data_IF_132701534209
#
_entry.id   IF_132701534209
#
_cell.length_a   1.000
_cell.length_b   1.000
_cell.length_c   1.000
_cell.angle_alpha   90.00
_cell.angle_beta   90.00
_cell.angle_gamma   90.00
#
_symmetry.space_group_name_H-M   'P 1'
#
loop_
_entity.id
_entity.type
_entity.pdbx_description
1 polymer ?
#
# COMPACT_ATOMS: atom_id res chain seq x y z
N UNK A 1 -11.64 39.05 -77.70
CA UNK A 1 -11.49 40.21 -76.54
C UNK A 1 -12.58 40.46 -76.30
N UNK A 2 -13.16 40.11 -74.90
CA UNK A 2 -12.22 40.96 -73.69
C UNK A 2 -13.47 41.70 -73.31
N UNK A 3 -13.20 41.62 -71.94
CA UNK A 3 -14.32 42.01 -70.47
C UNK A 3 -15.48 41.16 -70.42
N UNK A 4 -15.46 41.06 -68.63
CA UNK A 4 -16.45 41.40 -67.75
C UNK A 4 -16.75 39.85 -66.76
N UNK A 5 -16.58 39.42 -65.54
CA UNK A 5 -17.11 39.46 -64.47
C UNK A 5 -18.78 39.46 -64.28
N UNK A 6 -18.94 38.32 -63.62
CA UNK A 6 -19.92 37.92 -62.97
C UNK A 6 -19.46 37.29 -61.60
N UNK A 7 -19.58 37.94 -60.32
CA UNK A 7 -19.64 37.80 -59.33
C UNK A 7 -21.19 36.80 -59.07
N UNK A 8 -21.33 35.45 -58.44
CA UNK A 8 -22.10 34.30 -58.02
C UNK A 8 -21.77 34.04 -56.89
N UNK A 9 -22.89 34.30 -55.73
CA UNK A 9 -22.68 34.04 -54.34
C UNK A 9 -22.94 32.26 -54.04
N UNK A 10 -22.13 31.96 -53.36
CA UNK A 10 -22.35 30.41 -52.99
C UNK A 10 -22.84 30.82 -51.76
N UNK A 11 -23.84 29.86 -51.18
CA UNK A 11 -24.68 29.56 -50.14
C UNK A 11 -23.61 28.99 -49.31
N UNK A 12 -23.49 29.77 -47.60
CA UNK A 12 -23.81 29.09 -45.96
C UNK A 12 -23.81 27.41 -46.35
N UNK A 13 -23.35 26.47 -46.30
CA UNK A 13 -23.68 25.26 -45.84
C UNK A 13 -23.02 25.25 -44.28
N UNK A 14 -24.04 25.34 -43.34
CA UNK A 14 -23.80 24.92 -41.95
C UNK A 14 -23.32 23.41 -41.70
N UNK A 15 -21.72 22.88 -41.15
CA UNK A 15 -21.49 21.80 -40.84
C UNK A 15 -22.63 21.23 -39.57
N UNK A 16 -23.57 20.50 -40.05
CA UNK A 16 -24.72 20.07 -38.57
C UNK A 16 -23.39 18.73 -37.33
N UNK A 17 -23.24 19.26 -36.45
CA UNK A 17 -22.74 18.42 -35.30
C UNK A 17 -23.14 16.89 -35.61
N UNK A 18 -22.35 15.71 -36.17
CA UNK A 18 -22.83 14.41 -35.84
C UNK A 18 -22.61 14.47 -34.41
N UNK A 19 -24.01 14.07 -33.36
CA UNK A 19 -24.02 13.79 -32.08
C UNK A 19 -22.64 12.20 -31.85
N UNK A 20 -22.14 12.58 -31.57
CA UNK A 20 -20.73 11.13 -31.19
C UNK A 20 -22.22 10.75 -29.80
N UNK A 21 -22.53 9.51 -30.39
CA UNK A 21 -23.33 8.60 -29.12
C UNK A 21 -21.54 8.14 -28.36
N UNK A 22 -22.32 8.66 -27.16
CA UNK A 22 -21.27 7.97 -25.95
C UNK A 22 -21.07 6.28 -26.44
N UNK A 23 -19.60 5.92 -26.92
CA UNK A 23 -19.32 4.68 -26.53
C UNK A 23 -19.27 4.11 -25.32
N UNK A 24 -20.67 3.18 -24.82
CA UNK A 24 -20.04 2.24 -23.57
C UNK A 24 -18.95 1.75 -23.66
N UNK A 25 -17.92 2.14 -22.98
CA UNK A 25 -16.50 1.45 -22.31
C UNK A 25 -16.95 0.03 -22.01
N UNK A 26 -17.24 -0.89 -23.06
CA UNK A 26 -17.64 -2.51 -22.91
C UNK A 26 -15.96 -2.75 -23.31
N UNK A 27 -15.05 -2.72 -21.98
CA UNK A 27 -14.15 -3.77 -21.97
C UNK A 27 -13.57 -3.29 -20.89
N UNK A 28 -14.38 -3.71 -19.67
CA UNK A 28 -13.78 -4.25 -18.29
C UNK A 28 -13.05 -5.30 -18.84
N UNK A 29 -11.85 -5.56 -18.66
CA UNK A 29 -10.69 -6.43 -18.23
C UNK A 29 -12.03 -7.23 -17.50
N UNK A 30 -12.27 -8.68 -18.08
CA UNK A 30 -13.00 -9.47 -17.54
C UNK A 30 -12.33 -10.24 -16.37
N UNK A 31 -12.61 -9.32 -15.36
CA UNK A 31 -11.98 -10.31 -13.76
C UNK A 31 -12.41 -11.35 -13.36
N UNK A 32 -11.72 -12.74 -13.32
CA UNK A 32 -12.01 -13.84 -13.13
C UNK A 32 -11.44 -14.17 -11.72
N UNK A 33 -11.43 -13.40 -10.66
CA UNK A 33 -10.26 -13.36 -9.24
C UNK A 33 -11.25 -14.38 -8.52
N UNK A 34 -12.58 -13.67 -8.51
CA UNK A 34 -13.73 -14.26 -6.93
C UNK A 34 -14.43 -15.50 -7.25
N UNK A 35 -14.52 -15.68 -8.81
CA UNK A 35 -15.09 -16.59 -9.35
C UNK A 35 -15.38 -16.93 -11.30
N UNK A 36 -15.63 -17.68 -11.50
CA UNK A 36 -14.98 -18.38 -12.73
C UNK A 36 -15.76 -17.44 -13.90
N UNK A 37 -17.19 -17.13 -13.41
CA UNK A 37 -18.12 -16.15 -14.35
C UNK A 37 -17.64 -14.91 -14.12
N UNK A 38 -16.71 -13.99 -15.35
CA UNK A 38 -16.49 -12.59 -15.14
C UNK A 38 -17.40 -11.80 -15.04
N UNK A 39 -18.41 -12.02 -15.16
CA UNK A 39 -19.87 -11.27 -14.97
C UNK A 39 -20.40 -11.42 -13.50
N UNK A 40 -19.52 -12.71 -12.39
CA UNK A 40 -19.91 -12.21 -11.23
C UNK A 40 -19.90 -10.82 -10.29
N UNK A 41 -20.82 -10.66 -9.32
CA UNK A 41 -20.97 -9.48 -9.03
C UNK A 41 -19.61 -8.65 -7.76
N UNK A 42 -19.08 -10.16 -7.57
CA UNK A 42 -18.12 -10.20 -6.38
C UNK A 42 -16.56 -9.26 -7.45
N UNK A 43 -16.29 -10.15 -8.59
CA UNK A 43 -15.37 -9.46 -9.64
C UNK A 43 -15.87 -8.22 -10.51
N UNK A 44 -16.73 -7.71 -10.50
CA UNK A 44 -17.15 -6.55 -10.65
C UNK A 44 -17.06 -5.35 -10.24
N UNK A 45 -17.71 -5.62 -8.83
CA UNK A 45 -17.42 -4.51 -7.98
C UNK A 45 -15.67 -5.06 -7.36
N UNK A 46 -14.63 -5.98 -7.63
CA UNK A 46 -13.40 -5.73 -7.52
C UNK A 46 -12.51 -4.90 -8.38
N UNK A 47 -13.59 -5.35 -10.02
CA UNK A 47 -12.75 -4.52 -11.16
C UNK A 47 -12.81 -3.22 -10.96
N UNK A 48 -14.11 -2.81 -10.74
CA UNK A 48 -14.50 -1.25 -10.28
C UNK A 48 -13.81 -0.31 -9.44
N UNK A 49 -13.07 -0.63 -8.07
CA UNK A 49 -12.39 -0.47 -7.79
C UNK A 49 -10.66 -0.33 -7.64
N UNK A 50 -10.35 -1.74 -8.19
CA UNK A 50 -9.32 -2.10 -8.11
C UNK A 50 -8.42 -2.09 -9.46
N UNK A 51 -9.22 -1.99 -10.69
CA UNK A 51 -8.49 -2.41 -12.01
C UNK A 51 -8.57 -0.64 -12.43
N UNK A 52 -7.20 -0.13 -12.62
CA UNK A 52 -7.18 1.07 -13.70
C UNK A 52 -6.79 0.68 -14.82
N UNK A 53 -7.06 1.54 -16.27
CA UNK A 53 -6.66 1.34 -17.32
C UNK A 53 -5.72 2.12 -17.99
N UNK A 54 -4.53 1.75 -17.81
CA UNK A 54 -3.44 2.97 -18.16
C UNK A 54 -3.84 3.71 -19.45
N UNK A 55 -2.66 4.27 -19.79
CA UNK A 55 -2.75 5.34 -20.94
C UNK A 55 -1.85 4.97 -22.13
N UNK A 56 -2.00 3.40 -21.92
CA UNK A 56 -1.16 2.44 -22.76
C UNK A 56 -2.62 1.48 -23.30
N UNK A 57 -3.76 1.69 -23.03
CA UNK A 57 -4.73 0.75 -22.68
C UNK A 57 -5.02 -0.66 -22.06
N UNK A 58 -3.58 -0.60 -21.04
CA UNK A 58 -3.53 -2.10 -20.57
C UNK A 58 -4.04 -1.82 -19.29
N UNK A 59 -5.16 -2.90 -18.79
CA UNK A 59 -5.30 -3.39 -17.00
C UNK A 59 -4.94 -3.46 -16.20
N UNK A 60 -4.58 -2.66 -15.14
CA UNK A 60 -3.39 -3.16 -14.01
C UNK A 60 -4.46 -2.74 -13.12
N UNK A 61 -3.64 -3.65 -11.63
CA UNK A 61 -4.41 -3.24 -10.53
C UNK A 61 -5.02 -4.89 -9.93
N UNK A 62 -5.06 -5.40 -10.66
CA UNK A 62 -6.21 -6.67 -10.55
C UNK A 62 -5.56 -7.69 -9.54
N UNK A 63 -4.56 -7.86 -9.52
CA UNK A 63 -3.91 -8.71 -8.09
C UNK A 63 -3.29 -7.98 -7.32
N UNK A 64 -3.13 -6.37 -6.84
CA UNK A 64 -2.35 -6.13 -6.20
C UNK A 64 -3.37 -5.64 -4.93
N UNK A 65 -2.59 -5.64 -4.00
CA UNK A 65 -2.85 -5.70 -2.53
C UNK A 65 -3.46 -4.50 -2.02
N UNK A 66 -2.88 -3.03 -2.67
CA UNK A 66 -3.10 -1.79 -2.04
C UNK A 66 -4.21 -1.31 -3.51
N UNK A 67 -5.24 -0.92 -3.57
CA UNK A 67 -5.99 -0.36 -4.95
C UNK A 67 -5.17 0.95 -5.02
N UNK A 68 -4.91 1.06 -6.40
CA UNK A 68 -4.46 2.47 -7.56
C UNK A 68 -4.99 3.48 -7.23
N UNK A 69 -5.04 3.99 -6.09
CA UNK A 69 -5.76 4.92 -5.24
C UNK A 69 -4.86 6.07 -4.99
N UNK A 70 -4.42 7.02 -5.25
CA UNK A 70 -3.31 8.44 -4.81
C UNK A 70 -4.24 9.22 -3.80
N UNK A 71 -3.61 10.01 -3.23
CA UNK A 71 -4.13 11.16 -2.27
C UNK A 71 -4.79 12.10 -3.29
N UNK A 72 -3.97 11.94 -4.03
CA UNK A 72 -4.62 12.96 -5.62
C UNK A 72 -5.76 12.53 -6.56
N UNK A 73 -6.03 11.65 -6.45
CA UNK A 73 -6.70 10.72 -7.21
C UNK A 73 -8.53 10.99 -7.15
N UNK A 74 -9.16 11.12 -8.51
CA UNK A 74 -10.52 11.50 -8.66
C UNK A 74 -11.05 10.49 -9.41
N UNK A 75 -10.54 9.25 -9.51
CA UNK A 75 -11.05 7.96 -9.70
C UNK A 75 -12.84 7.80 -9.31
N UNK A 76 -12.57 7.70 -8.05
CA UNK A 76 -13.74 7.13 -6.78
C UNK A 76 -14.52 8.56 -6.52
N UNK A 77 -14.44 9.50 -7.12
CA UNK A 77 -14.75 10.88 -6.49
C UNK A 77 -15.77 11.52 -7.80
N UNK A 78 -15.54 11.11 -8.77
CA UNK A 78 -16.76 11.97 -9.47
C UNK A 78 -16.38 10.81 -11.01
N UNK A 79 -17.19 11.35 -12.25
CA UNK A 79 -17.41 10.97 -13.52
C UNK A 79 -17.60 9.44 -13.50
N UNK A 80 -17.52 8.62 -14.68
CA UNK A 80 -18.17 7.49 -14.91
C UNK A 80 -17.73 6.34 -13.74
N UNK A 81 -16.12 6.24 -13.43
CA UNK A 81 -16.23 5.53 -12.42
C UNK A 81 -16.73 5.64 -11.09
N UNK A 82 -16.93 6.23 -10.53
CA UNK A 82 -17.88 6.88 -9.48
C UNK A 82 -19.09 6.71 -9.79
N UNK A 83 -20.13 6.79 -10.50
CA UNK A 83 -21.23 6.24 -10.95
C UNK A 83 -21.30 4.87 -11.33
N UNK A 84 -20.55 4.21 -11.19
CA UNK A 84 -20.35 2.68 -11.52
C UNK A 84 -20.47 2.13 -10.64
N UNK A 85 -19.15 2.28 -9.42
CA UNK A 85 -19.13 2.23 -8.37
C UNK A 85 -20.38 1.70 -7.82
N UNK A 86 -21.13 3.02 -7.58
CA UNK A 86 -22.20 3.25 -6.40
C UNK A 86 -23.29 2.50 -7.07
N UNK A 87 -23.45 2.36 -8.39
CA UNK A 87 -24.46 1.33 -8.82
C UNK A 87 -24.25 0.03 -8.60
N UNK A 88 -22.86 -0.68 -8.58
CA UNK A 88 -22.47 -1.64 -8.55
C UNK A 88 -22.50 -2.60 -7.03
N UNK A 89 -22.47 -1.08 -5.90
CA UNK A 89 -22.73 -1.79 -4.17
C UNK A 89 -23.94 -1.22 -3.67
N UNK A 90 -24.88 -0.68 -4.11
CA UNK A 90 -26.03 -0.83 -4.97
C UNK A 90 -26.62 -2.31 -4.76
N UNK A 91 -26.58 -2.90 -6.33
CA UNK A 91 -26.69 -3.90 -6.95
C UNK A 91 -26.28 -4.98 -6.17
N UNK A 92 -25.41 -4.96 -4.87
CA UNK A 92 -24.71 -5.68 -4.77
C UNK A 92 -25.57 -5.90 -2.97
N UNK A 93 -25.81 -5.05 -2.53
CA UNK A 93 -26.84 -4.87 -1.17
C UNK A 93 -28.28 -5.38 -1.56
N UNK A 94 -28.46 -4.73 -2.79
CA UNK A 94 -30.29 -5.18 -3.17
C UNK A 94 -30.17 -7.06 -3.75
N UNK A 95 -29.04 -7.11 -4.39
CA UNK A 95 -29.38 -9.11 -4.75
C UNK A 95 -28.65 -9.68 -3.24
N UNK A 96 -28.22 -9.33 -2.34
CA UNK A 96 -27.69 -10.21 -1.45
C UNK A 96 -26.19 -10.53 -1.79
N UNK A 97 -25.11 -9.76 -2.60
CA UNK A 97 -24.44 -10.24 -2.95
C UNK A 97 -23.02 -10.33 -2.18
N UNK A 98 -23.30 -10.65 -0.61
CA UNK A 98 -22.38 -11.33 0.33
C UNK A 98 -22.83 -12.87 0.31
N UNK A 99 -24.04 -13.36 0.21
CA UNK A 99 -24.32 -15.00 0.13
C UNK A 99 -23.89 -15.44 -1.68
N UNK A 100 -23.26 -14.78 -2.19
CA UNK A 100 -23.07 -15.41 -3.66
C UNK A 100 -21.59 -16.14 -3.24
N UNK A 101 -21.18 -15.72 -2.41
CA UNK A 101 -19.58 -16.81 -2.35
C UNK A 101 -19.63 -16.52 -0.55
N UNK A 102 -18.97 -17.77 -0.10
CA UNK A 102 -19.22 -18.35 1.43
C UNK A 102 -17.84 -18.82 2.48
N UNK A 103 -16.96 -18.98 0.92
CA UNK A 103 -15.31 -18.74 1.05
C UNK A 103 -14.93 -17.82 1.82
N UNK A 104 -14.80 -18.28 2.98
CA UNK A 104 -14.20 -17.20 4.28
C UNK A 104 -12.56 -16.40 3.76
N UNK A 105 -11.98 -16.72 3.06
CA UNK A 105 -10.69 -16.15 2.62
C UNK A 105 -11.14 -15.69 1.15
N UNK A 106 -11.89 -15.62 0.27
CA UNK A 106 -12.70 -14.59 -0.16
C UNK A 106 -13.15 -13.88 0.23
N UNK A 107 -13.83 -13.76 1.23
CA UNK A 107 -14.60 -12.66 1.92
C UNK A 107 -13.71 -11.95 2.59
N UNK A 108 -12.81 -12.46 3.29
CA UNK A 108 -11.83 -11.89 4.12
C UNK A 108 -11.12 -10.96 3.40
N UNK A 109 -10.67 -11.14 2.06
CA UNK A 109 -9.95 -10.22 0.74
C UNK A 109 -10.92 -9.08 0.44
N UNK A 110 -12.23 -9.44 0.00
CA UNK A 110 -13.53 -8.44 -0.47
C UNK A 110 -13.40 -7.74 0.61
N UNK A 111 -13.65 -7.81 1.99
CA UNK A 111 -13.93 -7.19 3.02
C UNK A 111 -12.61 -5.88 3.51
N UNK A 112 -11.44 -6.83 3.35
CA UNK A 112 -9.74 -6.27 2.94
C UNK A 112 -9.98 -4.78 2.09
N UNK A 113 -10.19 -5.27 0.36
CA UNK A 113 -10.23 -4.31 0.14
C UNK A 113 -11.50 -3.32 0.03
N UNK A 114 -12.28 -3.37 0.24
CA UNK A 114 -13.55 -2.58 0.56
C UNK A 114 -13.23 -1.35 1.78
N UNK A 115 -12.69 -2.14 2.71
CA UNK A 115 -11.45 -1.97 4.33
C UNK A 115 -11.11 -0.67 3.77
N UNK A 116 -10.05 -0.46 2.99
CA UNK A 116 -9.03 0.28 2.01
C UNK A 116 -9.27 1.58 1.50
N UNK A 117 -10.54 1.15 0.86
CA UNK A 117 -11.56 2.12 -0.36
C UNK A 117 -11.79 2.62 0.19
N UNK A 118 -12.31 2.68 2.12
CA UNK A 118 -13.25 3.15 2.53
C UNK A 118 -12.30 4.25 3.70
N UNK A 119 -11.42 3.86 3.79
CA UNK A 119 -10.10 4.42 4.58
C UNK A 119 -9.06 5.24 3.68
N UNK A 120 -9.17 4.86 2.67
CA UNK A 120 -8.49 6.39 1.12
C UNK A 120 -9.68 7.21 1.24
N UNK A 121 -10.94 7.20 1.22
CA UNK A 121 -12.12 8.24 1.18
C UNK A 121 -12.27 9.50 2.32
N UNK A 122 -12.04 8.52 3.50
CA UNK A 122 -12.06 9.28 5.00
C UNK A 122 -10.77 9.88 4.91
N UNK A 123 -9.67 9.59 4.27
CA UNK A 123 -8.19 10.50 4.16
C UNK A 123 -8.08 11.71 4.31
N UNK A 124 -6.69 12.10 3.56
CA UNK A 124 -6.72 13.35 3.18
C UNK A 124 -6.98 13.53 1.35
N UNK A 125 -7.33 14.27 0.80
CA UNK A 125 -7.47 14.16 -0.62
C UNK A 125 -6.87 15.85 -0.89
N UNK A 126 -5.66 16.20 -0.31
CA UNK A 126 -4.67 17.18 -1.44
C UNK A 126 -4.42 16.85 -2.62
N UNK A 127 -5.22 17.92 -3.21
CA UNK A 127 -5.20 18.17 -5.24
C UNK A 127 -3.87 18.41 -5.39
N UNK A 128 -2.88 17.84 -5.92
CA UNK A 128 -1.84 17.57 -6.13
C UNK A 128 -1.49 17.96 -8.08
N UNK A 129 -2.26 17.49 -8.64
CA UNK A 129 -2.27 17.90 -9.87
C UNK A 129 -3.49 18.32 -10.36
N UNK A 130 -3.60 19.59 -12.11
CA UNK A 130 -5.08 20.16 -11.98
C UNK A 130 -5.39 19.38 -13.33
N UNK A 131 -7.02 19.71 -13.59
CA UNK A 131 -7.95 20.61 -12.90
C UNK A 131 -8.13 19.80 -11.31
N UNK A 132 -8.12 20.68 -10.64
CA UNK A 132 -8.20 20.52 -9.12
C UNK A 132 -9.57 20.66 -8.72
N UNK A 133 -10.21 19.14 -7.89
CA UNK A 133 -11.83 18.94 -7.91
C UNK A 133 -12.16 20.02 -6.75
N UNK A 134 -13.04 20.48 -6.85
CA UNK A 134 -13.64 21.72 -5.51
C UNK A 134 -13.76 20.76 -4.42
N UNK A 135 -13.50 21.56 -3.06
CA UNK A 135 -14.61 21.03 -1.77
C UNK A 135 -15.45 19.77 -2.12
N UNK A 136 -16.49 20.79 -2.69
CA UNK A 136 -18.20 20.44 -2.42
C UNK A 136 -17.89 19.09 -3.73
N UNK A 137 -17.22 18.66 -4.50
CA UNK A 137 -17.36 17.65 -5.22
C UNK A 137 -17.38 16.64 -4.70
N UNK A 138 -15.32 16.83 -4.22
CA UNK A 138 -15.37 15.77 -3.21
C UNK A 138 -15.62 15.36 -1.87
N UNK A 139 -16.11 16.09 -0.96
CA UNK A 139 -17.54 15.65 -0.74
C UNK A 139 -18.43 15.49 -0.78
N UNK A 140 -18.85 15.64 -1.91
CA UNK A 140 -20.30 15.04 -2.42
C UNK A 140 -20.16 13.38 -2.73
N UNK A 141 -18.85 13.15 -3.30
CA UNK A 141 -18.01 11.76 -4.10
C UNK A 141 -17.73 10.95 -2.82
N UNK A 142 -17.50 11.35 -1.72
CA UNK A 142 -17.24 10.53 -0.27
C UNK A 142 -18.53 10.46 0.29
N UNK A 143 -19.38 11.40 0.58
CA UNK A 143 -20.46 11.22 1.08
C UNK A 143 -21.42 10.20 0.17
N UNK A 144 -21.43 10.14 -0.64
CA UNK A 144 -22.33 8.90 -1.69
C UNK A 144 -22.01 7.40 -2.04
N UNK A 145 -20.63 7.27 -1.43
CA UNK A 145 -19.90 5.96 -1.29
C UNK A 145 -19.36 5.67 -0.09
N UNK A 146 -19.61 6.01 1.38
CA UNK A 146 -19.13 5.63 2.53
C UNK A 146 -20.29 4.95 2.89
N UNK A 147 -21.24 5.48 2.81
CA UNK A 147 -22.73 4.58 3.24
C UNK A 147 -22.92 3.17 2.66
N UNK A 148 -23.22 3.21 1.32
CA UNK A 148 -23.15 2.09 1.03
C UNK A 148 -21.92 1.17 0.89
N UNK A 149 -20.45 1.46 0.86
CA UNK A 149 -19.44 0.85 0.98
C UNK A 149 -19.55 0.44 2.57
N UNK A 150 -19.56 1.32 3.63
CA UNK A 150 -19.68 0.51 5.18
C UNK A 150 -20.70 -0.87 5.08
N UNK A 151 -21.77 -0.58 4.53
CA UNK A 151 -22.82 -1.44 4.72
C UNK A 151 -22.29 -3.14 3.79
N UNK A 152 -21.67 -3.07 2.66
CA UNK A 152 -21.10 -3.99 2.44
C UNK A 152 -19.58 -4.56 3.23
N UNK A 153 -19.12 -3.76 3.77
CA UNK A 153 -18.07 -4.14 4.98
C UNK A 153 -18.62 -5.00 5.69
N UNK A 154 -19.63 -4.50 5.88
CA UNK A 154 -20.41 -5.05 7.33
C UNK A 154 -21.30 -6.71 6.97
N UNK A 155 -21.29 -6.73 5.89
CA UNK A 155 -22.32 -7.94 5.44
C UNK A 155 -21.28 -8.37 5.43
N UNK A 156 -20.18 -8.76 4.23
CA UNK A 156 -18.73 -9.62 4.39
C UNK A 156 -18.47 -9.87 5.25
N UNK A 157 -18.26 -9.60 6.31
CA UNK A 157 -17.92 -9.59 7.70
C UNK A 157 -17.74 -10.99 8.05
N UNK A 158 -16.71 -11.37 8.75
CA UNK A 158 -16.69 -13.03 9.18
C UNK A 158 -16.88 -12.82 10.53
N UNK A 159 -17.32 -13.97 10.96
CA UNK A 159 -17.72 -14.36 12.00
C UNK A 159 -15.97 -14.50 13.35
N UNK A 160 -15.57 -14.33 14.64
CA UNK A 160 -14.77 -14.44 14.86
C UNK A 160 -13.80 -15.42 14.65
N UNK A 161 -14.43 -16.54 14.89
CA UNK A 161 -14.15 -18.45 14.66
C UNK A 161 -13.85 -18.03 13.27
N UNK A 162 -14.28 -17.62 12.32
CA UNK A 162 -14.07 -17.76 10.56
C UNK A 162 -12.71 -16.80 10.53
N UNK A 163 -12.78 -15.68 11.17
CA UNK A 163 -11.20 -15.35 11.29
C UNK A 163 -10.03 -15.77 11.98
N UNK A 164 -10.14 -16.47 12.96
CA UNK A 164 -9.11 -17.51 13.52
C UNK A 164 -8.92 -18.63 12.91
N UNK A 165 -9.76 -19.00 12.03
CA UNK A 165 -9.69 -20.33 11.09
C UNK A 165 -9.25 -20.05 9.72
N UNK A 166 -8.52 -18.79 9.03
CA UNK A 166 -8.14 -18.27 8.23
C UNK A 166 -6.67 -18.81 7.79
N UNK A 167 -6.03 -18.85 6.78
CA UNK A 167 -5.10 -19.78 6.42
C UNK A 167 -3.63 -18.65 6.99
N UNK A 168 -2.79 -19.56 7.92
CA UNK A 168 -1.50 -18.82 7.77
C UNK A 168 -0.64 -19.29 6.52
N UNK A 169 -0.78 -18.14 6.20
CA UNK A 169 -0.38 -17.81 4.72
C UNK A 169 1.40 -18.05 4.46
N UNK A 170 1.61 -16.98 5.23
CA UNK A 170 3.33 -16.92 5.35
C UNK A 170 3.73 -18.93 6.02
N UNK A 171 3.49 -19.32 6.79
CA UNK A 171 3.73 -20.81 6.82
C UNK A 171 3.13 -21.59 5.51
N UNK A 172 2.64 -20.89 4.69
CA UNK A 172 2.48 -21.90 3.56
C UNK A 172 3.57 -21.56 2.42
N UNK A 173 4.17 -20.92 2.54
CA UNK A 173 5.48 -19.74 1.62
C UNK A 173 6.60 -20.24 2.44
N UNK A 174 6.88 -20.55 3.67
CA UNK A 174 7.98 -21.14 4.51
C UNK A 174 7.95 -22.47 4.21
N UNK A 175 7.20 -23.15 4.38
CA UNK A 175 6.98 -24.19 3.90
C UNK A 175 7.21 -24.66 2.08
N UNK A 176 7.47 -24.13 1.63
CA UNK A 176 7.46 -23.62 -0.22
C UNK A 176 8.90 -23.41 0.09
N UNK A 177 9.66 -22.81 1.12
CA UNK A 177 11.22 -22.70 1.17
C UNK A 177 11.33 -21.47 0.48
N UNK A 178 10.36 -20.38 0.56
CA UNK A 178 10.87 -18.91 0.18
C UNK A 178 10.87 -17.64 1.41
N UNK A 179 10.27 -18.25 1.91
CA UNK A 179 10.53 -17.67 3.67
C UNK A 179 11.30 -18.41 5.18
N UNK A 180 11.58 -17.47 5.52
CA UNK A 180 12.39 -18.36 6.73
C UNK A 180 11.36 -18.89 7.84
N UNK A 181 11.16 -20.13 8.45
CA UNK A 181 10.43 -20.58 9.04
C UNK A 181 10.06 -20.68 10.19
N UNK A 182 11.00 -19.88 10.78
CA UNK A 182 10.40 -19.58 12.63
C UNK A 182 10.98 -18.32 12.82
N UNK A 183 10.30 -17.28 11.88
CA UNK A 183 9.94 -15.78 12.19
C UNK A 183 9.04 -14.97 13.46
N UNK A 184 7.61 -17.03 13.37
CA UNK A 184 6.76 -16.11 14.28
C UNK A 184 7.16 -16.99 15.94
N UNK A 185 8.01 -17.88 15.59
CA UNK A 185 8.52 -19.26 17.23
C UNK A 185 8.32 -18.15 18.14
N UNK A 186 8.13 -18.22 19.21
CA UNK A 186 8.83 -17.54 21.00
C UNK A 186 9.97 -17.79 21.15
N UNK A 187 10.42 -19.07 20.68
CA UNK A 187 12.01 -19.74 21.14
C UNK A 187 12.79 -19.23 20.05
N UNK A 188 12.30 -18.23 18.86
CA UNK A 188 12.83 -18.01 17.39
C UNK A 188 14.18 -17.19 18.07
N UNK A 189 15.78 -17.03 17.18
CA UNK A 189 15.97 -15.79 17.52
C UNK A 189 15.65 -14.98 16.95
N UNK A 190 14.56 -14.52 16.35
CA UNK A 190 14.47 -13.70 15.52
C UNK A 190 13.25 -12.78 16.92
N UNK A 191 13.53 -11.55 17.40
CA UNK A 191 12.96 -10.09 18.24
C UNK A 191 12.09 -9.38 17.50
N UNK A 192 10.98 -9.34 17.62
CA UNK A 192 9.74 -8.65 17.41
C UNK A 192 10.17 -7.20 18.41
N UNK A 193 10.21 -6.20 17.56
CA UNK A 193 10.52 -5.06 18.02
C UNK A 193 9.36 -4.11 18.31
N UNK A 194 8.85 -3.03 19.24
CA UNK A 194 7.90 -2.62 19.84
C UNK A 194 8.41 -1.26 20.00
N UNK A 195 7.28 -0.45 20.12
CA UNK A 195 7.84 1.60 20.41
C UNK A 195 6.79 2.17 21.77
N UNK A 196 7.03 2.89 22.19
CA UNK A 196 5.77 2.70 23.39
C UNK A 196 5.13 3.68 22.82
N UNK A 197 5.65 4.81 21.43
CA UNK A 197 4.39 5.71 21.08
C UNK A 197 3.81 5.75 20.38
N UNK A 198 3.69 3.89 20.04
CA UNK A 198 3.07 3.66 18.41
C UNK A 198 3.20 2.25 18.12
N UNK A 199 2.51 2.51 16.77
CA UNK A 199 3.06 1.50 15.75
C UNK A 199 4.90 1.75 15.04
N UNK A 200 5.32 0.00 15.09
CA UNK A 200 7.06 0.32 14.83
C UNK A 200 7.10 0.87 13.76
N UNK A 201 6.44 0.77 13.00
CA UNK A 201 6.29 1.05 11.09
C UNK A 201 5.05 2.41 11.08
N UNK A 202 5.12 2.88 11.83
CA UNK A 202 4.24 4.37 11.88
C UNK A 202 3.78 4.87 10.61
N UNK A 203 5.04 5.29 10.04
CA UNK A 203 4.57 6.02 8.27
C UNK A 203 3.97 5.41 7.29
N UNK A 204 3.44 4.25 7.72
CA UNK A 204 3.01 3.22 6.86
C UNK A 204 2.07 3.40 6.91
N UNK A 205 1.13 3.25 8.19
CA UNK A 205 -0.18 2.94 9.01
C UNK A 205 -0.72 4.71 9.17
N UNK A 206 -0.45 5.58 8.70
CA UNK A 206 -0.73 6.99 8.97
C UNK A 206 -0.90 7.37 7.74
N UNK A 207 -2.25 8.75 7.38
CA UNK A 207 -2.88 8.92 6.78
C UNK A 207 -2.38 8.83 5.15
N UNK A 208 -1.37 9.30 4.88
CA UNK A 208 -0.59 8.94 3.46
C UNK A 208 -0.26 7.79 3.16
N UNK A 209 -0.03 6.75 3.83
CA UNK A 209 0.28 5.26 3.98
C UNK A 209 -0.47 4.57 3.26
N UNK A 210 -0.12 3.37 2.52
CA UNK A 210 -1.21 2.23 1.87
C UNK A 210 -1.30 1.47 2.94
N UNK A 211 -1.38 1.18 4.55
CA UNK A 211 -1.64 -0.07 4.86
C UNK A 211 -2.37 0.08 6.37
N UNK A 212 -3.21 1.35 6.43
CA UNK A 212 -3.85 1.95 7.86
C UNK A 212 -4.32 0.27 8.01
N UNK A 213 -5.40 -0.39 7.73
CA UNK A 213 -5.60 -1.75 8.38
C UNK A 213 -5.13 -2.70 8.99
N UNK A 214 -3.86 -2.30 8.84
CA UNK A 214 -2.58 -3.71 8.92
C UNK A 214 -1.90 -3.48 10.24
N UNK A 215 -1.61 -4.49 10.24
CA UNK A 215 -0.39 -4.19 11.64
C UNK A 215 1.42 -4.48 10.67
N UNK A 216 1.87 -4.29 11.18
CA UNK A 216 3.41 -4.14 10.64
C UNK A 216 4.03 -4.90 11.96
N UNK A 217 4.71 -6.05 11.56
CA UNK A 217 6.06 -6.76 12.69
C UNK A 217 7.34 -5.95 11.78
N UNK A 218 8.08 -6.24 12.97
CA UNK A 218 9.57 -5.64 12.89
C UNK A 218 10.19 -6.27 13.42
N UNK A 219 10.95 -7.61 13.05
CA UNK A 219 11.96 -8.65 13.94
C UNK A 219 12.82 -8.03 13.37
N UNK A 220 13.76 -8.46 14.33
CA UNK A 220 15.20 -8.00 14.29
C UNK A 220 16.08 -9.76 14.73
N UNK A 221 16.85 -10.37 13.89
CA UNK A 221 17.76 -11.23 14.39
C UNK A 221 19.37 -10.76 14.27
N UNK A 222 19.90 -10.86 15.28
CA UNK A 222 21.59 -10.89 14.73
C UNK A 222 22.01 -11.88 14.92
N UNK A 223 23.02 -12.47 14.54
CA UNK A 223 24.19 -13.60 14.40
C UNK A 223 23.92 -14.57 15.67
N UNK A 224 24.32 -13.62 16.38
CA UNK A 224 24.56 -14.07 18.25
C UNK A 224 23.45 -14.50 18.73
N UNK A 225 22.59 -14.29 18.29
CA UNK A 225 21.10 -14.73 18.64
C UNK A 225 20.23 -13.90 19.26
N UNK A 226 19.33 -13.94 20.40
CA UNK A 226 18.89 -13.47 21.00
C UNK A 226 18.60 -12.60 21.97
N UNK A 227 19.89 -12.96 23.12
CA UNK A 227 20.24 -12.30 24.02
C UNK A 227 20.96 -11.14 23.13
N UNK A 228 21.84 -11.14 22.27
CA UNK A 228 22.42 -10.11 21.46
C UNK A 228 21.63 -9.00 21.16
N UNK A 229 20.45 -9.82 20.67
CA UNK A 229 19.25 -8.64 19.85
C UNK A 229 19.09 -8.09 20.93
N UNK A 230 18.64 -8.45 22.10
CA UNK A 230 17.95 -7.70 23.01
C UNK A 230 19.21 -6.49 24.10
N UNK A 231 20.27 -6.82 24.25
CA UNK A 231 21.57 -6.10 24.37
C UNK A 231 21.98 -5.17 23.23
N UNK A 232 21.16 -5.46 22.36
CA UNK A 232 22.07 -4.36 20.99
C UNK A 232 20.74 -3.17 21.41
N UNK A 233 19.35 -3.65 21.81
CA UNK A 233 18.16 -2.88 21.52
C UNK A 233 18.27 -2.08 22.99
N UNK A 234 19.06 -2.52 23.96
CA UNK A 234 19.32 -1.79 24.90
C UNK A 234 20.26 -1.02 24.79
N UNK A 235 21.54 -0.75 24.30
CA UNK A 235 22.55 -0.14 23.91
C UNK A 235 22.02 1.11 23.01
N UNK A 236 21.10 0.86 22.64
CA UNK A 236 20.47 1.18 20.97
C UNK A 236 19.63 3.11 22.23
N UNK A 237 19.01 2.13 22.90
CA UNK A 237 17.90 3.05 24.19
C UNK A 237 18.84 3.89 24.70
N UNK A 238 20.23 3.41 25.22
CA UNK A 238 20.86 4.06 26.28
C UNK A 238 21.99 5.12 25.56
N UNK A 239 21.85 5.45 23.89
CA UNK A 239 22.75 6.23 23.46
C UNK A 239 22.51 7.61 23.67
N UNK A 240 23.47 8.43 24.07
CA UNK A 240 23.12 9.72 24.78
C UNK A 240 23.86 10.77 23.78
N UNK A 241 24.50 10.29 23.06
CA UNK A 241 24.88 11.09 21.57
C UNK A 241 24.09 12.36 21.04
N UNK A 242 24.58 13.00 20.12
CA UNK A 242 23.85 13.33 19.27
C UNK A 242 23.62 12.52 18.02
N UNK A 243 22.07 13.24 17.49
CA UNK A 243 21.91 11.64 16.68
C UNK A 243 22.00 11.98 14.94
N UNK A 244 23.03 13.48 15.08
CA UNK A 244 23.38 14.02 13.54
C UNK A 244 24.70 14.55 14.17
N UNK A 245 25.89 14.42 12.44
CA UNK A 245 27.23 15.24 12.78
C UNK A 245 26.84 16.68 11.89
N UNK A 246 26.46 17.75 12.67
CA UNK A 246 25.79 18.83 12.43
C UNK A 246 24.27 18.67 11.66
N UNK A 247 23.60 19.45 10.24
CA UNK A 247 23.16 19.22 9.56
C UNK A 247 23.75 18.04 8.40
N UNK A 248 24.17 17.36 8.68
CA UNK A 248 24.47 16.84 6.88
C UNK A 248 23.85 15.06 6.84
N UNK A 249 24.37 14.82 8.06
CA UNK A 249 24.37 12.92 7.94
C UNK A 249 23.98 12.25 9.68
N UNK A 250 24.03 11.14 9.64
CA UNK A 250 23.63 10.47 10.89
C UNK A 250 25.07 10.71 11.32
N UNK A 251 24.65 10.78 12.97
CA UNK A 251 25.93 10.07 13.87
C UNK A 251 26.66 8.58 13.16
N UNK A 252 27.64 8.92 13.14
CA UNK A 252 29.13 7.78 13.14
C UNK A 252 29.09 6.53 14.69
N UNK A 253 29.00 6.98 15.15
CA UNK A 253 28.93 6.84 16.58
C UNK A 253 27.90 6.25 17.29
N UNK A 254 26.37 6.00 16.80
CA UNK A 254 25.56 5.62 17.02
C UNK A 254 26.01 3.86 16.48
N UNK A 255 25.33 3.00 17.65
CA UNK A 255 25.53 1.32 17.82
C UNK A 255 25.28 1.15 16.61
N UNK A 256 26.17 0.22 15.84
CA UNK A 256 25.94 -0.04 15.36
C UNK A 256 25.53 -1.86 14.83
N UNK A 257 24.57 -2.52 14.63
CA UNK A 257 24.51 -4.19 14.43
C UNK A 257 25.45 -4.72 13.97
N UNK A 258 26.10 -5.77 14.11
CA UNK A 258 26.97 -6.64 13.53
C UNK A 258 26.37 -7.39 12.08
N UNK A 259 27.51 -7.33 10.95
CA UNK A 259 27.50 -7.73 9.93
C UNK A 259 26.25 -9.70 10.49
N UNK A 260 25.82 -9.74 9.19
CA UNK A 260 24.91 -10.75 9.19
C UNK A 260 23.76 -11.00 9.78
N UNK A 261 23.71 -9.67 10.34
CA UNK A 261 22.26 -8.95 10.79
C UNK A 261 21.15 -9.19 9.86
N UNK A 262 19.57 -9.43 10.18
CA UNK A 262 18.63 -10.11 9.53
C UNK A 262 17.33 -9.08 10.38
N UNK A 263 16.73 -8.48 9.52
CA UNK A 263 14.95 -7.84 9.69
C UNK A 263 14.67 -8.65 8.68
N UNK A 264 13.26 -8.41 9.08
CA UNK A 264 11.89 -8.89 8.46
C UNK A 264 10.79 -7.83 8.95
N UNK A 265 10.40 -7.32 8.10
CA UNK A 265 9.64 -6.67 8.15
C UNK A 265 7.95 -7.21 7.59
N UNK A 266 7.53 -7.39 8.21
CA UNK A 266 5.26 -8.48 7.91
C UNK A 266 4.49 -7.33 8.09
N UNK A 267 3.34 -7.45 6.82
CA UNK A 267 2.53 -6.51 7.26
C UNK A 267 1.24 -7.73 6.97
N UNK A 268 0.52 -7.61 8.02
CA UNK A 268 -0.64 -8.55 7.97
C UNK A 268 -1.66 -7.91 8.12
N UNK A 269 -2.88 -8.16 7.72
CA UNK A 269 -4.35 -7.69 7.68
C UNK A 269 -4.77 -7.44 8.84
N UNK A 270 -5.25 -6.70 9.03
CA UNK A 270 -6.54 -6.49 10.17
C UNK A 270 -8.30 -6.28 9.61
N UNK A 271 -9.05 -7.19 10.20
CA UNK A 271 -10.06 -7.34 9.45
C UNK A 271 -11.10 -6.58 10.68
N UNK A 272 -12.22 -6.64 9.84
CA UNK A 272 -13.48 -6.37 11.22
C UNK A 272 -14.31 -7.40 11.01
N UNK A 273 -14.73 -7.90 12.42
CA UNK A 273 -15.53 -9.18 12.48
C UNK A 273 -17.13 -9.01 12.28
N UNK A 274 -17.76 -9.65 12.64
CA UNK A 274 -19.38 -9.77 12.26
C UNK A 274 -20.14 -8.81 13.50
N UNK A 275 -19.19 -8.42 14.28
CA UNK A 275 -19.47 -8.02 15.86
C UNK A 275 -18.64 -6.32 15.75
N UNK A 276 -17.82 -5.86 14.92
CA UNK A 276 -17.85 -4.23 14.66
C UNK A 276 -16.37 -4.69 14.96
N UNK A 277 -16.07 -5.20 15.63
CA UNK A 277 -14.30 -5.33 15.92
C UNK A 277 -13.41 -5.81 15.35
N UNK A 278 -12.45 -4.16 15.20
CA UNK A 278 -11.21 -4.94 14.64
C UNK A 278 -10.57 -6.24 15.06
N UNK A 279 -9.88 -7.04 14.36
CA UNK A 279 -9.73 -8.26 14.45
C UNK A 279 -8.00 -8.62 13.94
N UNK A 280 -6.88 -8.49 14.32
CA UNK A 280 -5.44 -9.67 13.78
C UNK A 280 -5.79 -10.54 13.28
N UNK A 281 -5.41 -10.64 12.10
CA UNK A 281 -4.99 -12.42 11.43
C UNK A 281 -4.22 -12.59 11.31
N UNK A 282 -3.57 -13.51 10.66
CA UNK A 282 -2.81 -14.49 10.22
C UNK A 282 -2.66 -14.34 8.89
N UNK A 283 -3.59 -13.79 8.02
CA UNK A 283 -3.05 -13.26 6.85
C UNK A 283 -1.86 -12.42 6.36
N UNK A 284 -0.86 -12.61 5.49
CA UNK A 284 0.44 -12.44 5.55
C UNK A 284 0.18 -11.27 4.42
N UNK A 285 -0.22 -10.06 4.39
CA UNK A 285 0.01 -8.84 2.71
C UNK A 285 1.21 -9.01 2.45
N UNK A 286 2.45 -8.83 2.99
CA UNK A 286 3.73 -8.61 2.82
C UNK A 286 4.58 -8.89 3.50
N UNK A 287 5.98 -9.01 2.93
CA UNK A 287 6.87 -9.41 3.85
C UNK A 287 8.24 -9.26 3.11
N UNK A 288 9.13 -8.46 4.02
CA UNK A 288 10.32 -7.67 3.61
C UNK A 288 11.47 -8.51 4.68
N UNK A 289 12.59 -8.93 3.81
CA UNK A 289 13.72 -9.76 4.21
C UNK A 289 14.58 -8.95 3.88
N UNK A 290 15.67 -8.51 5.16
CA UNK A 290 16.79 -7.92 4.71
C UNK A 290 17.72 -8.44 5.42
N UNK A 291 19.40 -8.99 4.54
CA UNK A 291 20.55 -9.49 5.10
C UNK A 291 21.23 -8.29 4.96
N UNK A 292 22.06 -7.84 6.09
CA UNK A 292 23.22 -7.11 6.16
C UNK A 292 24.69 -7.64 5.96
N UNK A 293 25.06 -7.92 4.76
CA UNK A 293 26.37 -8.37 4.63
C UNK A 293 27.83 -7.63 4.43
N UNK A 294 27.60 -6.35 4.86
CA UNK A 294 28.32 -5.32 5.67
C UNK A 294 27.62 -4.06 5.87
N UNK A 295 28.51 -3.37 6.89
CA UNK A 295 28.24 -2.51 7.95
C UNK A 295 29.44 -1.55 7.97
N UNK A 296 29.00 -0.31 7.00
CA UNK A 296 29.77 0.55 6.76
C UNK A 296 29.91 1.99 7.79
N UNK A 297 30.66 2.38 8.33
CA UNK A 297 30.49 3.11 9.10
C UNK A 297 30.11 4.57 8.11
N UNK A 298 28.96 5.33 9.18
CA UNK A 298 28.42 6.47 7.80
C UNK A 298 29.63 7.83 8.12
N UNK A 299 29.07 8.16 6.37
CA UNK A 299 29.94 9.70 6.28
C UNK A 299 28.54 10.78 5.78
N UNK A 300 29.12 11.29 5.24
CA UNK A 300 28.12 12.33 4.42
C UNK A 300 28.21 11.49 2.83
N UNK A 301 29.47 11.24 2.02
CA UNK A 301 29.78 10.48 1.42
C UNK A 301 29.35 9.28 1.05
N UNK A 302 28.90 8.16 1.89
CA UNK A 302 28.18 6.63 2.13
C UNK A 302 26.54 7.27 2.46
N UNK A 303 26.46 8.43 3.22
CA UNK A 303 24.75 8.71 3.36
C UNK A 303 24.46 9.02 2.13
N UNK A 304 25.23 10.11 1.47
CA UNK A 304 24.41 10.08 0.00
C UNK A 304 24.83 9.37 -1.12
N UNK A 305 25.57 8.17 -1.17
CA UNK A 305 25.95 6.98 -1.88
C UNK A 305 24.57 6.35 -1.88
N UNK A 306 24.36 5.99 -1.04
CA UNK A 306 22.91 5.25 -0.15
C UNK A 306 22.05 5.13 -0.86
N UNK A 307 21.60 7.10 -0.84
CA UNK A 307 20.31 7.60 -1.69
C UNK A 307 19.83 7.28 -2.62
N UNK A 308 21.44 7.09 -3.55
CA UNK A 308 21.42 6.97 -5.12
C UNK A 308 20.05 6.11 -5.78
N UNK A 309 19.53 5.81 -6.34
CA UNK A 309 18.75 4.96 -7.15
C UNK A 309 18.79 4.46 -8.10
N UNK A 310 19.22 2.97 -8.35
CA UNK A 310 19.57 2.70 -9.81
C UNK A 310 19.58 0.73 -8.83
N UNK A 311 20.25 0.11 -9.80
CA UNK A 311 19.49 -1.70 -9.79
C UNK A 311 21.16 -2.16 -8.85
N UNK A 312 22.06 -1.06 -8.31
CA UNK A 312 22.83 -1.50 -6.97
C UNK A 312 22.47 -1.24 -5.91
N UNK A 313 21.14 -0.21 -5.64
CA UNK A 313 21.66 0.48 -4.69
C UNK A 313 21.05 -0.86 -3.11
N UNK A 314 20.37 -1.60 -3.22
CA UNK A 314 20.45 -2.24 -2.03
C UNK A 314 22.16 -2.98 -1.81
N UNK A 315 22.74 -3.16 -2.76
CA UNK A 315 24.25 -3.82 -2.95
C UNK A 315 24.77 -2.76 -1.99
N UNK A 316 24.96 -1.50 -2.75
CA UNK A 316 25.56 -0.58 -2.15
C UNK A 316 25.44 0.12 -0.49
N UNK A 317 24.19 -0.47 -0.34
CA UNK A 317 24.22 0.03 1.45
C UNK A 317 24.19 -1.49 2.09
N UNK A 318 25.40 -2.37 1.70
CA UNK A 318 25.18 -3.71 2.10
C UNK A 318 24.36 -4.88 2.69
N UNK A 319 23.35 -4.43 1.31
CA UNK A 319 21.95 -4.98 1.92
C UNK A 319 21.23 -6.13 0.85
N UNK A 320 21.03 -7.28 1.20
CA UNK A 320 20.32 -8.24 0.46
C UNK A 320 18.46 -7.81 0.65
N UNK A 321 18.18 -7.34 -0.44
CA UNK A 321 16.74 -7.28 -0.24
C UNK A 321 15.65 -8.07 -1.11
N UNK A 322 14.65 -8.75 0.31
CA UNK A 322 13.96 -9.79 -0.65
C UNK A 322 12.59 -9.24 -0.81
N UNK A 323 11.74 -9.58 -1.40
CA UNK A 323 10.39 -8.82 -0.94
C UNK A 323 9.38 -10.11 -1.94
N UNK A 324 8.78 -10.11 -0.68
CA UNK A 324 7.56 -10.77 -1.29
C UNK A 324 5.55 -10.43 -1.11
N UNK A 325 4.97 -10.39 -1.87
CA UNK A 325 3.41 -9.26 -1.83
C UNK A 325 2.73 -10.89 -1.93
N UNK A 326 1.67 -10.50 -1.39
CA UNK A 326 0.03 -11.04 -1.58
C UNK A 326 -0.59 -11.35 -2.61
N UNK A 327 -0.28 -12.62 -3.55
CA UNK A 327 -1.55 -12.46 -4.75
C UNK A 327 -2.78 -13.50 -4.45
N UNK A 328 -3.59 -12.87 -4.59
CA UNK A 328 -4.95 -13.08 -4.26
C UNK A 328 -5.37 -14.42 -5.44
N UNK A 329 -5.11 -14.54 -6.31
CA UNK A 329 -5.35 -15.29 -7.37
C UNK A 329 -4.60 -16.92 -6.77
N UNK A 330 -3.26 -16.48 -6.50
CA UNK A 330 -2.49 -17.54 -5.76
C UNK A 330 -2.89 -18.08 -4.48
N UNK A 331 -3.01 -17.16 -3.36
CA UNK A 331 -3.73 -16.84 -2.05
C UNK A 331 -5.30 -18.33 -2.67
N UNK A 332 -6.22 -17.94 -3.46
CA UNK A 332 -7.32 -18.63 -3.59
C UNK A 332 -6.93 -19.89 -4.17
N UNK A 333 -5.91 -20.01 -4.54
CA UNK A 333 -5.95 -21.94 -5.82
C UNK A 333 -4.69 -22.37 -4.49
N UNK A 334 -4.42 -21.81 -3.22
CA UNK A 334 -3.41 -22.45 -2.22
C UNK A 334 -2.22 -22.67 -2.73
N UNK A 335 -1.58 -22.00 -3.95
CA UNK A 335 -0.51 -21.73 -3.93
C UNK A 335 0.58 -21.21 -3.45
N UNK A 336 1.39 -22.14 -2.64
CA UNK A 336 2.53 -21.00 -1.70
C UNK A 336 2.04 -20.32 -0.46
N UNK A 337 0.74 -20.86 -0.41
CA UNK A 337 0.22 -19.63 0.68
C UNK A 337 -0.14 -18.20 0.01
N UNK A 338 0.15 -17.86 -1.52
CA UNK A 338 -0.23 -16.60 -2.05
C UNK A 338 0.69 -15.97 -1.93
N UNK A 339 1.92 -15.94 -1.63
CA UNK A 339 3.16 -15.24 -1.27
C UNK A 339 3.97 -15.43 -2.25
N UNK A 340 3.90 -14.18 -3.38
CA UNK A 340 5.08 -14.47 -4.54
C UNK A 340 6.20 -13.19 -4.23
N UNK A 341 7.17 -13.41 -4.85
CA UNK A 341 8.73 -12.74 -5.10
C UNK A 341 7.75 -11.13 -6.11
N UNK A 342 8.34 -10.24 -5.46
CA UNK A 342 7.08 -9.10 -5.94
C UNK A 342 8.02 -8.91 -7.18
N UNK A 343 8.95 -9.33 -8.11
CA UNK A 343 9.42 -9.77 -9.63
C UNK A 343 8.73 -10.34 -10.50
N UNK A 344 7.68 -10.94 -9.63
CA UNK A 344 6.77 -11.91 -10.43
C UNK A 344 5.48 -11.55 -10.53
N UNK A 345 5.12 -10.56 -9.85
CA UNK A 345 3.99 -9.81 -10.25
C UNK A 345 3.91 -8.63 -11.22
N UNK A 346 2.53 -8.42 -11.17
CA UNK A 346 1.81 -7.08 -12.00
C UNK A 346 2.90 -5.71 -11.78
N UNK A 347 3.41 -4.57 -12.93
CA UNK A 347 4.01 -3.38 -12.87
C UNK A 347 3.45 -2.70 -11.25
N UNK A 348 4.78 -2.63 -10.52
CA UNK A 348 4.32 -1.60 -9.46
C UNK A 348 4.07 -0.10 -9.35
N UNK A 349 2.95 0.10 -8.68
CA UNK A 349 2.69 1.59 -9.17
C UNK A 349 3.04 2.16 -7.26
N UNK A 350 3.40 3.59 -7.28
CA UNK A 350 4.07 3.61 -6.01
C UNK A 350 2.86 4.48 -5.55
N UNK A 351 1.52 4.31 -4.14
CA UNK A 351 0.47 4.85 -4.44
C UNK A 351 0.87 5.81 -2.80
N UNK A 352 1.85 5.65 -2.24
CA UNK A 352 2.08 6.26 -0.72
C UNK A 352 3.74 6.89 -1.02
N UNK A 353 3.62 7.84 -1.07
CA UNK A 353 5.17 8.95 -0.99
C UNK A 353 5.01 9.65 -2.34
N UNK A 354 3.96 9.69 -3.07
CA UNK A 354 4.12 9.75 -4.60
C UNK A 354 3.86 11.21 -4.64
N UNK A 355 4.00 11.66 -3.58
CA UNK A 355 3.36 12.98 -3.47
C UNK A 355 1.35 13.52 -3.94
N UNK A 356 0.59 12.44 -4.34
CA UNK A 356 -0.43 12.83 -4.71
C UNK A 356 -0.61 12.41 -6.10
N UNK A 357 0.48 12.13 -6.64
CA UNK A 357 0.61 12.57 -8.70
C UNK A 357 -0.24 10.63 -8.75
N UNK A 358 -0.95 11.01 -9.21
CA UNK A 358 -2.06 9.94 -9.95
C UNK A 358 -1.86 9.43 -11.43
N UNK A 359 -0.60 8.54 -11.78
CA UNK A 359 -0.05 8.45 -13.06
C UNK A 359 -1.02 8.21 -13.97
N UNK A 360 -2.41 7.60 -13.85
CA UNK A 360 -3.54 7.23 -14.68
C UNK A 360 -4.54 8.51 -14.79
N UNK A 361 -4.39 9.62 -14.47
CA UNK A 361 -4.50 10.81 -14.50
C UNK A 361 -4.04 12.03 -15.37
N UNK A 362 -2.83 11.63 -15.26
CA UNK A 362 -1.85 12.74 -16.39
C UNK A 362 -2.20 12.36 -17.62
N UNK A 363 -2.25 13.75 -18.36
CA UNK A 363 -3.55 13.61 -19.83
C UNK A 363 -1.99 14.05 -20.46
N UNK A 364 -0.98 14.73 -20.44
CA UNK A 364 0.01 15.73 -21.40
C UNK A 364 1.21 15.08 -21.49
N UNK A 365 1.89 15.23 -22.43
CA UNK A 365 3.41 15.35 -21.95
C UNK A 365 4.16 16.20 -21.26
N UNK A 366 3.65 17.51 -21.27
CA UNK A 366 3.80 18.82 -20.70
C UNK A 366 3.84 18.37 -19.39
N UNK A 367 2.38 17.64 -18.86
CA UNK A 367 2.25 17.45 -17.53
C UNK A 367 3.56 16.59 -17.03
N UNK A 368 3.66 15.25 -17.99
CA UNK A 368 5.16 14.49 -17.72
C UNK A 368 6.39 15.39 -17.73
N UNK A 369 6.68 16.15 -18.00
CA UNK A 369 7.25 17.27 -17.44
C UNK A 369 7.73 17.49 -16.50
N UNK A 370 6.69 17.84 -15.60
CA UNK A 370 6.45 18.19 -14.06
C UNK A 370 5.98 16.93 -13.41
N UNK A 371 5.81 15.80 -13.74
CA UNK A 371 6.11 14.19 -13.15
C UNK A 371 7.46 13.90 -13.14
N UNK A 372 8.29 14.23 -14.36
CA UNK A 372 9.74 13.67 -14.38
C UNK A 372 10.49 13.81 -13.10
N UNK A 373 10.16 14.70 -11.91
CA UNK A 373 10.97 14.58 -10.99
C UNK A 373 10.99 13.46 -10.33
N UNK A 374 10.19 11.98 -10.50
CA UNK A 374 10.23 11.22 -9.72
C UNK A 374 10.56 9.51 -10.91
N UNK A 375 10.28 9.84 -12.16
CA UNK A 375 10.32 9.03 -13.39
C UNK A 375 11.31 9.00 -14.83
N UNK A 376 12.56 8.40 -14.20
CA UNK A 376 13.31 7.63 -15.95
C UNK A 376 12.10 6.54 -16.02
N UNK A 377 11.09 6.33 -16.55
CA UNK A 377 10.75 5.49 -16.52
C UNK A 377 10.86 4.23 -17.81
N UNK A 378 12.05 4.16 -18.26
CA UNK A 378 12.28 3.50 -19.32
C UNK A 378 13.12 2.75 -19.77
N UNK A 379 13.85 1.93 -18.45
CA UNK A 379 14.92 0.97 -18.54
C UNK A 379 15.01 -0.12 -17.43
N UNK A 380 14.01 0.32 -16.10
CA UNK A 380 14.17 -0.52 -15.29
C UNK A 380 12.91 -1.47 -15.20
N UNK A 381 13.75 -3.05 -14.75
CA UNK A 381 12.47 -3.87 -14.37
C UNK A 381 11.04 -3.16 -13.31
N UNK A 382 10.01 -4.03 -13.52
CA UNK A 382 8.99 -3.58 -12.38
C UNK A 382 9.29 -3.84 -10.60
N UNK A 383 10.06 -4.79 -11.03
CA UNK A 383 10.89 -5.25 -9.05
C UNK A 383 11.49 -4.34 -9.09
N UNK A 384 12.76 -3.86 -9.85
CA UNK A 384 13.49 -2.57 -9.54
C UNK A 384 12.35 -1.17 -9.01
N UNK A 385 11.42 -1.11 -10.23
CA UNK A 385 10.65 0.41 -9.43
C UNK A 385 10.00 0.03 -8.37
N UNK A 386 9.35 -1.45 -7.91
CA UNK A 386 8.98 -1.49 -7.03
C UNK A 386 9.85 -1.06 -5.62
N UNK A 387 11.08 -1.82 -5.76
CA UNK A 387 12.15 -1.56 -4.95
C UNK A 387 12.49 -0.04 -4.42
N UNK A 388 12.83 0.51 -5.23
CA UNK A 388 12.97 2.14 -5.67
C UNK A 388 12.66 3.00 -4.57
N UNK A 389 11.25 2.30 -3.73
CA UNK A 389 10.16 3.05 -2.95
C UNK A 389 10.43 3.07 -1.63
N UNK A 390 10.90 1.18 -1.46
CA UNK A 390 11.42 0.54 -0.17
C UNK A 390 12.99 1.88 0.11
N UNK A 391 13.47 1.62 -0.75
CA UNK A 391 15.06 2.62 -0.94
C UNK A 391 15.01 3.68 -0.19
N UNK A 392 13.94 4.23 -0.63
CA UNK A 392 13.98 5.89 -0.56
C UNK A 392 13.78 6.06 0.78
N UNK A 393 13.26 5.70 1.53
CA UNK A 393 12.88 5.54 3.28
C UNK A 393 14.07 5.12 3.84
N UNK A 394 14.67 3.90 3.42
CA UNK A 394 15.28 2.82 4.12
C UNK A 394 16.76 2.48 3.40
N UNK A 395 16.97 3.80 2.80
CA UNK A 395 18.44 3.91 1.58
C UNK A 395 19.58 3.33 2.45
N UNK A 396 19.84 4.05 3.97
CA UNK A 396 21.24 3.81 4.38
C UNK A 396 22.02 2.42 4.89
N UNK A 397 23.05 2.60 5.07
CA UNK A 397 23.22 0.98 5.99
C UNK A 397 23.32 1.21 7.02
N UNK A 398 23.01 -0.26 7.73
CA UNK A 398 23.53 0.00 8.75
C UNK A 398 21.83 -0.20 9.88
N UNK A 399 21.82 0.53 11.08
CA UNK A 399 21.11 1.02 11.78
C UNK A 399 20.48 2.29 11.45
N UNK A 400 21.12 3.00 10.30
CA UNK A 400 20.67 3.93 9.56
C UNK A 400 18.98 4.09 8.68
N UNK A 401 19.29 2.41 8.22
CA UNK A 401 17.98 2.07 7.43
C UNK A 401 17.09 2.28 8.15
N UNK A 402 16.77 1.62 9.96
CA UNK A 402 16.02 1.13 10.76
C UNK A 402 15.18 2.14 11.35
N UNK A 403 14.15 2.85 10.34
CA UNK A 403 13.55 4.27 10.16
C UNK A 403 12.29 4.04 11.44
N UNK A 404 12.09 2.35 12.19
CA UNK A 404 11.49 2.35 13.42
C UNK A 404 12.40 2.93 14.75
N UNK A 405 13.49 2.79 14.73
CA UNK A 405 14.66 3.63 15.67
C UNK A 405 14.59 5.62 15.57
N UNK A 406 15.19 5.65 13.91
CA UNK A 406 14.72 6.88 13.38
C UNK A 406 14.94 7.07 11.96
N UNK A 407 13.91 8.08 11.38
CA UNK A 407 13.78 7.92 10.14
C UNK A 407 14.24 8.94 9.68
N UNK A 408 15.62 9.00 8.98
CA UNK A 408 16.87 9.85 8.84
C UNK A 408 16.44 11.16 7.88
N UNK A 409 16.09 10.25 6.76
CA UNK A 409 15.51 11.16 5.32
C UNK A 409 13.73 11.76 5.45
N UNK A 410 13.32 11.40 6.73
CA UNK A 410 12.02 11.91 6.65
C UNK A 410 12.23 13.32 7.60
N UNK A 411 12.99 13.26 8.56
CA UNK A 411 13.33 14.20 9.67
C UNK A 411 14.31 15.38 8.96
N UNK A 412 13.92 16.64 9.66
CA UNK A 412 15.13 17.69 9.79
C UNK A 412 16.24 17.10 10.76
N UNK A 413 17.68 17.69 10.26
CA UNK A 413 18.30 17.28 11.49
C UNK A 413 18.05 18.52 12.78
N UNK A 414 18.25 17.84 13.63
CA UNK A 414 17.74 18.18 15.66
C UNK A 414 16.30 18.42 15.57
N UNK A 415 15.76 17.62 13.90
CA UNK A 415 13.81 17.39 14.65
C UNK A 415 13.98 16.12 15.25
N UNK A 416 12.81 15.77 16.30
CA UNK A 416 12.51 14.53 16.49
C UNK A 416 13.34 14.02 17.27
N UNK A 417 12.98 12.61 18.50
CA UNK A 417 13.78 12.21 19.49
C UNK A 417 13.97 10.87 18.51
N UNK A 418 15.13 9.85 18.72
CA UNK A 418 15.19 8.87 18.44
C UNK A 418 14.01 7.74 19.43
N UNK A 419 13.40 6.84 18.81
CA UNK A 419 12.27 6.06 19.24
C UNK A 419 13.10 5.37 20.28
N UNK A 420 12.03 4.85 21.39
CA UNK A 420 12.99 3.79 22.40
C UNK A 420 12.51 2.11 21.70
N UNK A 421 13.23 1.65 20.81
CA UNK A 421 12.78 0.18 20.82
C UNK A 421 13.10 -0.93 21.73
N UNK A 422 12.37 -1.12 21.86
CA UNK A 422 11.93 -2.17 22.74
C UNK A 422 11.64 -4.34 22.55
N UNK A 423 12.37 -5.00 22.50
CA UNK A 423 11.41 -6.28 22.92
C UNK A 423 10.10 -6.15 22.97
N UNK A 424 8.96 -6.91 22.01
CA UNK A 424 7.64 -7.01 22.30
C UNK A 424 6.96 -8.37 22.09
N UNK A 425 5.97 -8.20 22.88
CA UNK A 425 5.65 -9.88 22.28
C UNK A 425 4.68 -9.34 20.54
N UNK A 426 4.00 -10.36 19.47
CA UNK A 426 3.45 -10.48 18.55
C UNK A 426 2.18 -9.80 18.84
N UNK A 427 1.08 -10.17 20.05
CA UNK A 427 0.12 -10.07 20.56
C UNK A 427 -0.08 -8.40 20.72
N UNK A 428 1.17 -7.99 21.70
CA UNK A 428 0.88 -6.45 21.95
C UNK A 428 1.15 -5.78 20.71
N UNK A 429 2.19 -6.16 20.02
CA UNK A 429 1.95 -5.52 18.66
C UNK A 429 1.14 -5.01 17.65
N UNK A 430 0.12 -6.04 17.83
CA UNK A 430 -1.12 -6.62 17.21
C UNK A 430 -2.25 -5.43 18.07
N UNK A 431 -2.13 -5.54 19.07
CA UNK A 431 -3.18 -4.46 20.13
C UNK A 431 -2.45 -3.38 19.83
N UNK A 432 -1.20 -3.03 19.69
CA UNK A 432 -0.52 -1.43 19.45
C UNK A 432 -1.13 -1.36 18.46
N UNK A 433 -1.33 -1.83 16.95
CA UNK A 433 -1.98 -1.39 15.77
C UNK A 433 -3.55 -1.13 16.00
N UNK A 434 -4.01 -1.99 16.90
CA UNK A 434 -5.49 -2.16 16.98
C UNK A 434 -5.93 -0.74 17.68
N UNK A 435 -5.62 -0.42 18.87
CA UNK A 435 -5.58 0.39 19.33
C UNK A 435 -5.30 1.93 18.65
N UNK A 436 -3.94 2.48 17.77
CA UNK A 436 -3.80 3.23 16.73
C UNK A 436 -4.84 3.33 15.61
N UNK A 437 -5.62 2.23 14.99
CA UNK A 437 -6.22 2.34 14.34
C UNK A 437 -7.76 2.66 14.60
N UNK A 438 -7.87 2.36 16.12
CA UNK A 438 -9.45 2.94 16.68
C UNK A 438 -9.22 4.31 17.01
N UNK A 439 -8.20 5.08 16.98
CA UNK A 439 -7.98 6.21 17.22
C UNK A 439 -8.32 7.39 16.19
N UNK A 440 -8.07 6.37 15.24
CA UNK A 440 -7.82 7.15 13.74
C UNK A 440 -9.68 7.75 12.99
N UNK A 441 -9.76 8.91 12.70
CA UNK A 441 -11.21 9.54 11.94
C UNK A 441 -11.85 8.66 11.07
N UNK A 442 -11.20 8.31 10.00
CA UNK A 442 -11.58 6.67 9.64
C UNK A 442 -12.25 6.02 9.91
N UNK A 443 -11.82 5.47 11.19
CA UNK A 443 -12.44 4.40 12.33
C UNK A 443 -13.48 5.19 12.71
N UNK A 444 -13.42 6.19 13.51
CA UNK A 444 -14.31 6.61 14.22
C UNK A 444 -15.82 6.59 13.38
N UNK A 445 -15.54 7.46 11.72
CA UNK A 445 -16.49 7.64 10.88
C UNK A 445 -17.14 5.70 10.71
N UNK A 446 -16.52 4.82 10.24
CA UNK A 446 -16.75 4.14 9.87
C UNK A 446 -17.75 3.04 11.04
N UNK A 447 -16.94 2.74 12.35
CA UNK A 447 -17.99 2.37 13.15
C UNK A 447 -19.55 2.26 13.27
N UNK A 448 -19.83 3.72 13.83
CA UNK A 448 -21.38 3.87 13.39
C UNK A 448 -21.97 3.60 12.89
N UNK A 449 -21.59 3.64 10.69
CA UNK A 449 -22.30 2.63 10.11
C UNK A 449 -22.31 1.43 10.00
N UNK A 450 -21.17 0.97 10.14
CA UNK A 450 -21.56 -0.86 10.99
C UNK A 450 -22.37 -1.15 11.57
N UNK A 451 -22.63 -0.46 12.38
CA UNK A 451 -24.25 -0.21 13.50
C UNK A 451 -25.03 -0.24 13.15
N UNK A 452 -25.19 0.32 12.01
CA UNK A 452 -26.74 0.69 11.42
C UNK A 452 -26.76 0.40 9.82
N UNK A 453 -25.76 -1.00 9.85
CA UNK A 453 -26.00 -1.71 8.39
C UNK A 453 -26.56 -3.08 8.56
N UNK A 454 -26.02 -3.64 9.84
CA UNK A 454 -26.74 -4.50 10.12
C UNK A 454 -28.31 -4.85 10.20
#
# INVERSE_FOLDING_TARGET
MGLLVLLAATPFAFPVPMAQQPTILSSSSESRLYDENPGHLWNRLHAVLFIRIGADGRSYGADRIDPLLWIGSKYLLTGPAHEQTITLLHEFIAKRGERLIVDPVKRAILQRDLWTVFDWLEGNHSNFAPPSLSPDVVRRGIEELVVPLATVIARVALTPEQIQALPDNYAGAAAAGMLPRDVFSSESPWVSVGRPDGPVAAQHVRDAGPAKNSVFLVLIRLPDGRSATAAYLEQLRSFNGPLWVGSRYPNPDLPPFPVGTQLALVRRALLIDSRGQIVPTTLTEQVQIREYREIRRMTAQEFDDAHRIDEYMFERAGQEFREYSLSRAALFEGRSGGLLPLDTLDRFFLTFSAQGFDEFEIRSADDRSTARVNGSQTRLSPAVQAQRICKDCHAAPGVYSFNSYLPYRLLRPGAGRAARLSEISLTDSEQTAIAWKQEQRDWRRLKPLLQGSR
#
